data_IF_237832646922
#
_entry.id   IF_237832646922
#
_cell.length_a   1.000
_cell.length_b   1.000
_cell.length_c   1.000
_cell.angle_alpha   90.00
_cell.angle_beta   90.00
_cell.angle_gamma   90.00
#
_symmetry.space_group_name_H-M   'P 1'
#
loop_
_entity.id
_entity.type
_entity.pdbx_description
1 polymer ?
#
# COMPACT_ATOMS: atom_id res chain seq x y z
N UNK A 1 -44.98 -47.03 6.80
CA UNK A 1 -43.45 -46.81 5.66
C UNK A 1 -43.48 -45.36 5.52
N UNK A 2 -42.70 -44.77 6.08
CA UNK A 2 -42.07 -43.26 5.81
C UNK A 2 -41.26 -42.96 5.37
N UNK A 3 -41.75 -42.03 4.38
CA UNK A 3 -40.44 -41.54 3.84
C UNK A 3 -39.52 -41.12 4.58
N UNK A 4 -37.80 -40.79 4.14
CA UNK A 4 -36.91 -39.68 5.23
C UNK A 4 -37.09 -38.40 4.04
N UNK A 5 -37.78 -37.52 4.77
CA UNK A 5 -37.41 -36.16 4.36
C UNK A 5 -35.93 -35.87 4.12
N UNK A 6 -35.32 -35.64 2.61
CA UNK A 6 -34.16 -35.01 2.43
C UNK A 6 -33.67 -33.63 2.57
N UNK A 7 -33.18 -33.20 3.46
CA UNK A 7 -32.40 -32.13 3.72
C UNK A 7 -32.20 -31.55 2.93
N UNK A 8 -32.58 -30.74 2.04
CA UNK A 8 -31.37 -29.44 0.81
C UNK A 8 -31.02 -28.55 1.41
N UNK A 9 -29.28 -28.96 2.45
CA UNK A 9 -28.82 -27.56 2.87
C UNK A 9 -27.17 -28.47 2.38
N UNK A 10 -26.81 -28.47 1.04
CA UNK A 10 -25.94 -27.27 1.02
C UNK A 10 -26.68 -26.49 0.52
N UNK A 11 -26.15 -25.23 1.55
CA UNK A 11 -26.36 -23.79 1.47
C UNK A 11 -24.79 -23.18 1.11
N UNK A 12 -24.79 -23.17 0.22
CA UNK A 12 -23.12 -22.60 -0.97
C UNK A 12 -23.03 -21.00 -0.03
N UNK A 13 -21.96 -21.66 0.99
CA UNK A 13 -21.04 -20.61 1.30
C UNK A 13 -20.75 -19.72 0.37
N UNK A 14 -20.70 -19.91 -0.43
CA UNK A 14 -20.38 -18.78 -1.54
C UNK A 14 -20.64 -17.95 -1.97
N UNK A 15 -22.65 -18.21 -1.58
CA UNK A 15 -23.52 -17.36 -1.96
C UNK A 15 -24.09 -16.17 -0.97
N UNK A 16 -23.74 -16.57 0.45
CA UNK A 16 -23.97 -15.86 1.62
C UNK A 16 -22.98 -14.87 1.60
N UNK A 17 -21.82 -14.47 0.92
CA UNK A 17 -20.91 -13.57 1.07
C UNK A 17 -21.18 -12.43 -0.15
N UNK A 18 -22.08 -12.64 -0.54
CA UNK A 18 -22.86 -11.89 -1.59
C UNK A 18 -24.19 -11.08 -0.91
N UNK A 19 -24.27 -11.49 0.21
CA UNK A 19 -25.81 -10.94 1.23
C UNK A 19 -25.89 -9.66 2.00
N UNK A 20 -24.25 -9.49 2.19
CA UNK A 20 -23.96 -8.56 3.53
C UNK A 20 -22.74 -8.15 3.46
N UNK A 21 -22.74 -6.64 2.33
CA UNK A 21 -21.48 -5.94 2.75
C UNK A 21 -21.39 -5.26 3.99
N UNK A 22 -22.31 -5.45 5.02
CA UNK A 22 -22.22 -4.55 6.17
C UNK A 22 -21.53 -5.28 7.03
N UNK A 23 -20.71 -6.26 6.86
CA UNK A 23 -20.57 -7.00 8.45
C UNK A 23 -18.80 -7.01 7.94
N UNK A 24 -18.28 -6.88 7.52
CA UNK A 24 -16.77 -6.10 7.49
C UNK A 24 -16.52 -4.71 8.03
N UNK A 25 -17.21 -3.70 8.15
CA UNK A 25 -17.39 -2.46 8.35
C UNK A 25 -17.84 -2.68 9.93
N UNK A 26 -18.74 -3.17 10.35
CA UNK A 26 -19.06 -3.56 11.69
C UNK A 26 -18.17 -4.33 12.45
N UNK A 27 -17.33 -5.46 11.76
CA UNK A 27 -16.26 -6.17 12.37
C UNK A 27 -14.78 -5.33 12.55
N UNK A 28 -14.96 -4.65 12.17
CA UNK A 28 -13.76 -3.32 11.87
C UNK A 28 -13.61 -2.61 12.83
N UNK A 29 -15.07 -1.99 13.38
CA UNK A 29 -15.43 -0.55 14.18
C UNK A 29 -15.13 -1.76 15.59
N UNK A 30 -15.53 -2.47 15.51
CA UNK A 30 -15.63 -3.44 16.34
C UNK A 30 -14.22 -4.23 17.77
N UNK A 31 -13.74 -4.29 16.17
CA UNK A 31 -12.20 -4.44 16.35
C UNK A 31 -11.42 -3.03 17.24
N UNK A 32 -11.60 -1.90 16.36
CA UNK A 32 -11.44 -0.62 17.25
C UNK A 32 -11.53 -0.84 18.90
N UNK A 33 -13.05 -0.55 18.91
CA UNK A 33 -13.34 -0.67 19.93
C UNK A 33 -13.18 -1.52 21.07
N UNK A 34 -12.61 -2.73 20.42
CA UNK A 34 -11.89 -3.43 21.44
C UNK A 34 -10.43 -2.84 21.80
N UNK A 35 -9.93 -2.62 21.16
CA UNK A 35 -8.95 -1.55 21.13
C UNK A 35 -8.32 -0.76 21.99
N UNK A 36 -9.69 -0.45 22.03
CA UNK A 36 -9.70 0.82 23.40
C UNK A 36 -9.85 0.32 24.28
N UNK A 37 -10.47 -0.65 25.21
CA UNK A 37 -11.33 -1.37 25.97
C UNK A 37 -10.24 -2.62 26.64
N UNK A 38 -9.52 -3.16 25.58
CA UNK A 38 -8.60 -4.42 25.71
C UNK A 38 -7.81 -4.40 24.98
N UNK A 39 -6.37 -3.57 24.81
CA UNK A 39 -5.48 -3.83 23.61
C UNK A 39 -5.08 -5.36 23.60
N UNK A 40 -4.92 -5.73 24.96
CA UNK A 40 -4.15 -7.39 24.61
C UNK A 40 -5.09 -8.64 23.88
N UNK A 41 -6.41 -8.25 24.31
CA UNK A 41 -7.45 -9.14 23.30
C UNK A 41 -7.45 -8.62 22.10
N UNK A 42 -7.91 -7.48 21.80
CA UNK A 42 -7.56 -6.91 20.78
C UNK A 42 -6.39 -7.39 19.52
N UNK A 43 -5.36 -7.44 20.08
CA UNK A 43 -4.15 -8.12 19.29
C UNK A 43 -4.74 -9.76 18.67
N UNK A 44 -4.78 -10.57 19.67
CA UNK A 44 -5.64 -11.75 19.57
C UNK A 44 -6.46 -11.60 18.40
N UNK A 45 -7.58 -10.83 18.45
CA UNK A 45 -8.25 -10.58 17.30
C UNK A 45 -7.97 -10.11 16.26
N UNK A 46 -7.66 -9.18 16.18
CA UNK A 46 -6.49 -8.09 15.07
C UNK A 46 -6.22 -10.10 14.29
N UNK A 47 -4.68 -10.62 14.84
CA UNK A 47 -4.14 -11.71 14.01
C UNK A 47 -5.13 -12.52 13.47
N UNK A 48 -6.11 -12.64 14.06
CA UNK A 48 -7.47 -14.08 13.55
C UNK A 48 -7.90 -13.32 12.65
N UNK A 49 -8.30 -11.81 12.46
CA UNK A 49 -9.17 -10.88 11.31
C UNK A 49 -8.00 -10.73 10.23
N UNK A 50 -6.56 -10.49 10.65
CA UNK A 50 -5.89 -10.64 9.26
C UNK A 50 -5.98 -11.09 8.35
N UNK A 51 -6.02 -12.47 8.90
CA UNK A 51 -5.99 -13.91 7.94
C UNK A 51 -7.42 -14.50 7.00
N UNK A 52 -8.21 -13.68 7.65
CA UNK A 52 -9.95 -13.93 7.86
C UNK A 52 -10.33 -13.79 6.11
N UNK A 53 -11.13 -15.18 5.99
CA UNK A 53 -11.36 -15.11 4.43
C UNK A 53 -12.84 -14.52 3.72
N UNK A 54 -13.31 -13.81 5.22
CA UNK A 54 -13.99 -13.26 4.93
C UNK A 54 -13.98 -11.54 4.74
N UNK A 55 -12.35 -11.25 4.56
CA UNK A 55 -12.38 -10.02 3.80
C UNK A 55 -12.77 -9.75 2.56
N UNK A 56 -13.98 -8.12 2.90
CA UNK A 56 -14.32 -7.90 1.81
C UNK A 56 -13.29 -7.77 0.47
N UNK A 57 -13.41 -7.98 -0.70
CA UNK A 57 -12.54 -8.16 -2.22
C UNK A 57 -12.26 -6.78 -2.48
N UNK A 58 -13.44 -5.82 -2.00
CA UNK A 58 -13.37 -4.52 -2.49
C UNK A 58 -12.31 -3.55 -1.86
N UNK A 59 -12.68 -4.16 -0.14
CA UNK A 59 -12.09 -2.98 0.79
C UNK A 59 -10.91 -3.24 1.17
N UNK A 60 -10.62 -4.95 1.93
CA UNK A 60 -9.81 -5.53 2.43
C UNK A 60 -9.91 -5.08 3.79
N UNK A 61 -11.18 -4.56 3.83
CA UNK A 61 -11.72 -5.10 5.11
C UNK A 61 -12.35 -5.77 5.81
N UNK A 62 -12.25 -6.71 6.91
CA UNK A 62 -11.32 -5.94 8.33
C UNK A 62 -9.69 -6.09 8.48
N UNK A 63 -9.42 -7.01 7.29
CA UNK A 63 -7.88 -7.11 7.38
C UNK A 63 -7.14 -5.71 7.54
N UNK A 64 -7.43 -4.70 6.74
CA UNK A 64 -6.85 -3.06 6.90
C UNK A 64 -6.48 -3.18 8.23
N UNK A 65 -8.34 -2.91 8.82
CA UNK A 65 -7.78 -2.36 10.29
C UNK A 65 -7.24 -3.50 11.18
N UNK A 66 -7.38 -4.75 10.98
CA UNK A 66 -6.40 -5.74 11.67
C UNK A 66 -4.65 -4.92 11.84
N UNK A 67 -4.37 -5.27 10.42
CA UNK A 67 -2.92 -4.93 10.11
C UNK A 67 -2.36 -3.55 10.91
N UNK A 68 -3.72 -2.65 10.92
CA UNK A 68 -3.37 -1.61 11.69
C UNK A 68 -3.16 -1.04 13.39
N UNK A 69 -3.62 -2.31 13.96
CA UNK A 69 -3.98 -2.88 15.12
C UNK A 69 -2.45 -3.26 15.52
N UNK A 70 -2.29 -3.86 14.87
CA UNK A 70 -1.21 -5.23 14.73
C UNK A 70 0.38 -4.05 14.72
N UNK A 71 -0.16 -3.19 13.93
CA UNK A 71 1.37 -2.04 13.73
C UNK A 71 0.91 -1.01 15.07
N UNK A 72 0.43 -0.76 15.39
CA UNK A 72 0.05 0.36 16.50
C UNK A 72 0.61 -0.50 17.92
N UNK A 73 0.32 -1.73 17.90
CA UNK A 73 1.04 -3.01 18.99
C UNK A 73 2.65 -3.06 18.72
N UNK A 74 3.26 -2.45 17.90
CA UNK A 74 4.64 -3.11 17.36
C UNK A 74 4.59 -4.65 17.09
N UNK A 75 3.63 -5.18 16.20
CA UNK A 75 3.81 -6.71 16.73
C UNK A 75 4.15 -7.13 14.57
N UNK A 76 5.23 -6.36 14.36
CA UNK A 76 5.99 -6.23 12.86
C UNK A 76 5.92 -7.52 12.22
N UNK A 77 6.12 -8.93 13.04
CA UNK A 77 6.52 -10.27 12.41
C UNK A 77 5.38 -10.53 12.18
N UNK A 78 3.83 -10.31 12.69
CA UNK A 78 2.78 -10.81 12.43
C UNK A 78 2.66 -10.43 10.76
N UNK A 79 3.21 -8.64 10.37
CA UNK A 79 2.61 -8.15 9.48
C UNK A 79 3.41 -8.62 8.34
N UNK A 80 4.59 -8.89 8.46
CA UNK A 80 5.55 -9.02 7.76
C UNK A 80 5.31 -11.06 7.14
N UNK A 81 4.68 -11.71 8.39
CA UNK A 81 4.42 -13.02 7.90
C UNK A 81 3.13 -12.95 6.95
N UNK A 82 2.54 -11.77 7.13
CA UNK A 82 1.31 -11.58 5.64
C UNK A 82 1.73 -11.40 4.76
N UNK A 83 2.64 -10.90 4.19
CA UNK A 83 2.98 -10.38 3.28
C UNK A 83 3.77 -11.44 2.25
N UNK A 84 4.33 -12.20 2.89
CA UNK A 84 5.19 -13.52 2.43
C UNK A 84 4.09 -14.57 2.02
N UNK A 85 2.87 -14.50 2.79
CA UNK A 85 1.91 -15.13 2.23
C UNK A 85 1.59 -15.21 0.78
N UNK A 86 1.18 -16.53 0.08
CA UNK A 86 0.40 -16.38 -1.21
C UNK A 86 -1.10 -16.08 -1.52
N UNK A 87 -1.55 -15.73 -2.03
CA UNK A 87 -2.59 -15.76 -2.31
C UNK A 87 -3.62 -14.39 -1.35
N UNK A 88 -2.81 -13.56 -0.56
CA UNK A 88 -3.58 -12.72 -0.14
C UNK A 88 -3.89 -11.46 -0.73
N UNK A 89 -4.52 -10.62 0.39
CA UNK A 89 -5.44 -9.91 -0.42
C UNK A 89 -4.73 -8.56 -0.65
N UNK A 90 -4.63 -8.11 -1.74
CA UNK A 90 -3.52 -6.90 -2.36
C UNK A 90 -3.59 -5.53 -0.81
N UNK A 91 -4.70 -4.89 -1.25
CA UNK A 91 -5.09 -3.71 -0.05
C UNK A 91 -4.31 -4.26 1.35
N UNK A 92 -4.97 -5.33 1.86
CA UNK A 92 -4.15 -5.95 3.50
C UNK A 92 -2.74 -6.29 3.34
N UNK A 93 -2.27 -6.43 2.59
CA UNK A 93 -0.80 -6.56 1.99
C UNK A 93 -0.17 -5.14 2.18
N UNK A 94 -0.52 -4.02 0.81
CA UNK A 94 -0.13 -2.58 1.01
C UNK A 94 -0.45 -1.87 2.39
N UNK A 95 -1.55 -2.29 3.33
CA UNK A 95 -1.18 -2.06 4.40
C UNK A 95 -0.22 -2.69 5.36
N UNK A 96 -0.47 -3.84 5.24
CA UNK A 96 1.04 -4.72 6.38
C UNK A 96 2.30 -3.99 5.52
N UNK A 97 2.95 -3.46 4.27
CA UNK A 97 3.80 -3.20 4.00
C UNK A 97 3.79 -1.64 4.57
N UNK A 98 3.26 -0.95 4.84
CA UNK A 98 3.39 0.65 4.92
C UNK A 98 4.09 0.51 6.24
N UNK A 99 3.50 -0.19 7.69
CA UNK A 99 3.99 -0.07 9.16
C UNK A 99 4.66 -1.32 9.01
N UNK A 100 5.41 -1.75 7.58
CA UNK A 100 7.12 -2.36 8.09
C UNK A 100 7.96 -1.42 7.88
N UNK A 101 7.97 0.21 7.60
CA UNK A 101 9.27 1.05 7.79
C UNK A 101 10.02 0.76 8.50
N UNK A 102 9.87 0.44 9.79
CA UNK A 102 11.23 0.13 10.51
C UNK A 102 11.75 -1.38 11.29
N UNK A 103 11.43 -2.30 9.98
CA UNK A 103 11.90 -3.59 9.58
C UNK A 103 13.63 -3.09 9.56
N UNK A 104 14.26 -4.08 9.67
CA UNK A 104 15.76 -4.51 9.03
C UNK A 104 15.78 -4.28 8.14
N UNK A 105 16.99 -3.50 7.79
CA UNK A 105 17.44 -3.20 6.19
C UNK A 105 17.28 -4.82 5.44
N UNK A 106 17.63 -5.91 5.99
CA UNK A 106 17.69 -7.13 5.05
C UNK A 106 16.19 -7.49 4.62
N UNK A 107 15.33 -7.14 5.40
CA UNK A 107 14.10 -7.26 5.44
C UNK A 107 13.58 -6.47 4.56
N UNK A 108 13.84 -5.10 4.73
CA UNK A 108 13.54 -3.79 3.75
C UNK A 108 13.85 -4.72 1.85
N UNK A 109 14.96 -4.86 2.26
CA UNK A 109 15.45 -5.34 0.59
C UNK A 109 14.47 -6.91 0.00
N UNK A 110 14.21 -7.46 0.98
CA UNK A 110 13.59 -8.46 0.50
C UNK A 110 12.18 -7.85 0.00
N UNK A 111 11.48 -7.21 0.84
CA UNK A 111 10.54 -7.18 0.25
C UNK A 111 11.05 -6.03 -1.28
N UNK A 112 11.78 -5.13 -1.33
CA UNK A 112 12.18 -4.28 -3.09
C UNK A 112 11.82 -5.51 -4.06
N UNK A 113 12.46 -6.75 -3.63
CA UNK A 113 12.61 -7.82 -4.57
C UNK A 113 11.34 -8.61 -4.91
N UNK A 114 10.45 -8.90 -3.33
CA UNK A 114 9.14 -9.92 -3.64
C UNK A 114 7.90 -8.89 -4.11
N UNK A 115 7.93 -7.33 -3.83
CA UNK A 115 7.13 -6.47 -4.43
C UNK A 115 7.80 -5.02 -5.57
N UNK A 116 8.46 -5.92 -6.81
CA UNK A 116 8.86 -5.33 -7.51
C UNK A 116 7.98 -4.89 -8.61
N UNK A 117 8.27 -4.47 -9.82
CA UNK A 117 7.48 -3.88 -11.08
C UNK A 117 6.18 -4.86 -11.32
N UNK A 118 6.74 -5.95 -11.21
CA UNK A 118 5.36 -6.68 -11.81
C UNK A 118 4.15 -7.33 -10.25
N UNK A 119 4.77 -6.69 -9.45
CA UNK A 119 3.10 -6.43 -8.01
C UNK A 119 2.47 -6.23 -8.40
N UNK A 120 1.41 -6.53 -7.57
CA UNK A 120 -0.16 -4.79 -8.07
C UNK A 120 -0.11 -3.96 -7.29
N UNK A 121 -0.43 -2.88 -7.59
CA UNK A 121 0.09 -1.36 -7.73
C UNK A 121 -0.50 -1.20 -6.72
N UNK A 122 -1.24 -1.97 -5.25
CA UNK A 122 -2.07 -1.63 -3.84
C UNK A 122 -0.52 -2.10 -3.13
N UNK A 123 0.38 -3.14 -3.52
CA UNK A 123 1.52 -3.42 -3.04
C UNK A 123 2.97 -2.71 -3.29
N UNK A 124 2.88 -2.37 -4.12
CA UNK A 124 3.67 -1.19 -4.81
C UNK A 124 4.01 0.21 -3.97
N UNK A 125 2.59 0.65 -3.92
CA UNK A 125 1.84 2.03 -3.17
C UNK A 125 2.61 1.31 -1.72
N UNK A 126 2.05 0.46 -1.36
CA UNK A 126 2.16 0.09 0.38
C UNK A 126 3.45 0.05 0.39
N UNK A 127 4.62 -0.78 -0.51
CA UNK A 127 5.77 -0.35 -0.52
C UNK A 127 6.41 0.83 -0.61
N UNK A 128 6.14 1.41 -1.22
CA UNK A 128 6.81 2.74 -1.76
C UNK A 128 6.49 3.87 -0.18
N UNK A 129 5.32 4.36 0.00
CA UNK A 129 4.99 4.30 1.54
C UNK A 129 5.89 3.54 3.06
N UNK A 130 6.59 2.53 2.51
CA UNK A 130 7.06 2.26 3.36
C UNK A 130 8.75 2.51 3.30
N UNK A 131 8.71 2.23 2.03
CA UNK A 131 10.19 3.08 1.54
C UNK A 131 10.56 4.74 2.34
N UNK A 132 9.70 5.46 2.16
CA UNK A 132 9.73 7.14 2.42
C UNK A 132 9.45 7.15 3.85
N UNK A 133 8.96 6.27 4.52
CA UNK A 133 8.36 6.46 5.89
C UNK A 133 9.48 6.25 7.02
N UNK A 134 11.10 5.26 6.09
CA UNK A 134 11.79 4.61 6.83
C UNK A 134 12.82 5.81 7.18
N UNK A 135 13.54 5.90 8.75
CA UNK A 135 14.57 6.73 8.94
C UNK A 135 15.67 6.74 8.34
N UNK A 136 15.93 5.38 7.72
CA UNK A 136 17.59 5.01 6.76
C UNK A 136 17.55 5.11 5.64
N UNK A 137 16.22 5.89 5.15
CA UNK A 137 15.90 6.23 3.79
C UNK A 137 16.50 6.35 2.41
N UNK A 138 17.55 7.10 2.89
CA UNK A 138 18.79 7.47 1.93
C UNK A 138 19.29 6.39 1.72
N UNK A 139 19.86 4.96 1.81
CA UNK A 139 19.73 3.94 1.77
C UNK A 139 19.02 3.15 0.76
N UNK A 140 17.99 3.46 0.76
CA UNK A 140 16.99 3.08 -0.43
C UNK A 140 16.57 4.14 -1.44
N UNK A 141 16.98 5.16 -1.15
CA UNK A 141 16.95 6.30 -2.20
C UNK A 141 17.43 6.26 -4.02
N UNK A 142 18.42 5.25 -4.54
CA UNK A 142 18.39 4.30 -5.35
C UNK A 142 17.51 3.51 -5.89
N UNK A 143 16.76 2.77 -4.81
CA UNK A 143 15.02 2.21 -4.95
C UNK A 143 13.85 2.55 -5.82
N UNK A 144 13.80 3.85 -5.45
CA UNK A 144 13.24 5.00 -5.27
C UNK A 144 13.17 5.43 -6.55
N UNK A 145 14.79 6.07 -6.93
CA UNK A 145 15.06 6.41 -8.22
C UNK A 145 14.65 5.32 -9.16
N UNK A 146 15.58 3.94 -9.08
CA UNK A 146 15.11 2.84 -9.68
C UNK A 146 13.45 2.70 -10.50
N UNK A 147 12.65 2.71 -9.66
CA UNK A 147 11.62 2.56 -9.74
C UNK A 147 10.80 4.11 -10.72
N UNK A 148 11.34 5.43 -10.01
CA UNK A 148 10.83 6.50 -11.04
C UNK A 148 11.28 6.26 -12.74
N UNK A 149 12.44 5.63 -12.67
CA UNK A 149 12.81 5.30 -14.22
C UNK A 149 12.33 4.09 -15.04
N UNK A 150 12.23 3.03 -14.29
CA UNK A 150 11.49 1.78 -14.92
C UNK A 150 9.80 2.14 -15.18
N UNK A 151 9.52 1.61 -16.35
CA UNK A 151 8.47 1.54 -17.14
C UNK A 151 7.72 1.02 -16.21
N UNK A 152 6.23 1.26 -16.05
CA UNK A 152 5.10 0.60 -15.23
C UNK A 152 3.82 1.18 -15.15
N UNK A 153 2.83 0.97 -13.99
CA UNK A 153 1.76 2.00 -13.98
C UNK A 153 1.81 2.86 -13.83
N UNK A 154 1.22 3.81 -14.66
CA UNK A 154 0.86 5.30 -14.35
C UNK A 154 0.69 6.18 -13.32
N UNK A 155 -0.13 5.13 -12.41
CA UNK A 155 -0.31 5.86 -10.90
C UNK A 155 0.38 5.46 -9.85
N UNK A 156 1.06 4.21 -10.11
CA UNK A 156 2.12 3.79 -8.87
C UNK A 156 3.46 5.23 -9.36
N UNK A 157 3.71 5.35 -10.96
CA UNK A 157 4.70 6.11 -11.10
C UNK A 157 4.08 7.89 -10.45
N UNK A 158 2.76 8.44 -10.75
CA UNK A 158 2.62 9.41 -10.54
C UNK A 158 2.42 9.46 -9.28
N UNK A 159 1.70 8.46 -8.39
CA UNK A 159 1.77 8.65 -7.36
C UNK A 159 3.30 8.87 -6.00
N UNK A 160 4.29 8.04 -7.29
CA UNK A 160 5.94 7.99 -6.65
C UNK A 160 5.99 9.09 -6.63
N UNK A 161 5.74 10.34 -7.71
CA UNK A 161 6.73 11.53 -8.11
C UNK A 161 5.55 11.93 -7.06
N UNK A 162 4.29 12.56 -6.76
CA UNK A 162 3.96 13.38 -6.16
C UNK A 162 4.17 13.01 -4.59
N UNK A 163 4.48 12.09 -4.30
CA UNK A 163 4.92 11.69 -2.68
C UNK A 163 5.96 12.16 -2.44
N UNK A 164 6.83 12.27 -3.51
CA UNK A 164 8.63 12.62 -2.91
C UNK A 164 8.75 13.63 -3.31
N UNK A 165 7.82 14.85 -4.05
CA UNK A 165 8.03 16.26 -4.23
C UNK A 165 7.34 16.61 -2.74
N UNK A 166 5.99 15.83 -2.61
CA UNK A 166 5.41 16.94 -1.19
C UNK A 166 6.19 15.89 -0.14
N UNK A 167 6.78 15.23 -0.12
CA UNK A 167 7.77 15.35 1.37
C UNK A 167 8.89 15.95 1.70
N UNK A 168 8.99 17.42 0.95
CA UNK A 168 9.50 18.47 -0.11
C UNK A 168 11.36 18.25 1.04
N UNK A 169 11.04 17.15 0.37
CA UNK A 169 12.74 16.45 0.99
C UNK A 169 13.86 16.57 -0.18
N UNK A 170 15.23 17.90 -0.09
CA UNK A 170 15.98 18.06 -1.67
C UNK A 170 15.95 17.08 -2.26
N UNK A 171 16.71 15.85 -1.63
CA UNK A 171 17.52 14.53 -1.95
C UNK A 171 16.09 13.84 -2.92
N UNK A 172 15.17 14.33 -2.32
CA UNK A 172 13.90 13.11 -3.24
C UNK A 172 13.68 14.22 -4.38
N UNK A 173 13.33 15.04 -3.99
CA UNK A 173 12.87 16.25 -5.11
C UNK A 173 14.09 16.35 -5.87
N UNK A 174 14.94 16.77 -5.88
CA UNK A 174 16.18 16.33 -7.33
C UNK A 174 16.13 15.36 -7.91
N UNK A 175 15.68 14.12 -7.45
CA UNK A 175 15.22 12.88 -8.54
C UNK A 175 13.96 13.20 -9.02
N UNK A 176 13.00 14.02 -8.69
CA UNK A 176 11.72 14.12 -9.17
C UNK A 176 11.80 14.78 -10.82
N UNK A 177 13.27 15.98 -10.16
CA UNK A 177 13.66 16.72 -10.96
C UNK A 177 14.95 16.22 -12.07
N UNK A 178 15.43 15.59 -11.98
CA UNK A 178 16.22 14.67 -12.88
C UNK A 178 15.24 13.77 -13.39
N UNK A 179 14.16 13.19 -13.07
CA UNK A 179 13.36 12.37 -13.70
C UNK A 179 12.68 13.03 -14.82
N UNK A 180 12.62 14.69 -14.80
CA UNK A 180 12.35 15.66 -16.01
C UNK A 180 12.95 15.62 -17.20
N UNK A 181 14.02 15.67 -17.07
CA UNK A 181 15.62 15.53 -17.69
C UNK A 181 15.49 14.61 -18.68
N UNK A 182 15.32 12.96 -18.54
CA UNK A 182 15.52 11.92 -18.64
C UNK A 182 14.10 11.42 -19.42
N UNK A 183 12.27 11.98 -19.05
CA UNK A 183 11.59 11.26 -19.49
C UNK A 183 10.66 12.18 -20.98
N UNK A 184 10.72 10.97 -21.38
CA UNK A 184 9.34 11.22 -22.93
C UNK A 184 8.69 10.91 -23.34
N UNK A 185 7.86 10.38 -22.41
CA UNK A 185 6.17 9.74 -22.45
C UNK A 185 5.75 11.26 -21.69
N UNK A 186 4.96 11.54 -22.70
CA UNK A 186 3.86 12.66 -22.36
C UNK A 186 3.14 12.67 -21.30
N UNK A 187 2.33 11.29 -20.97
CA UNK A 187 2.03 11.09 -20.07
C UNK A 187 1.92 10.85 -18.32
N UNK A 188 4.04 10.72 -18.88
CA UNK A 188 4.70 10.42 -17.34
C UNK A 188 4.73 12.20 -16.97
N UNK A 189 5.07 12.75 -18.28
CA UNK A 189 5.94 14.12 -17.68
C UNK A 189 5.26 15.06 -17.43
N UNK A 190 2.93 14.85 -17.91
CA UNK A 190 2.62 15.35 -17.03
C UNK A 190 2.45 15.12 -15.46
N UNK A 191 2.38 13.37 -14.97
CA UNK A 191 2.37 13.37 -13.90
C UNK A 191 3.69 14.06 -13.22
N UNK A 192 5.14 14.16 -13.75
CA UNK A 192 6.11 14.96 -13.03
C UNK A 192 5.69 16.21 -12.82
N UNK A 193 4.87 16.87 -13.73
CA UNK A 193 4.83 18.40 -14.15
C UNK A 193 3.47 18.30 -12.65
N UNK A 194 2.79 17.77 -12.89
CA UNK A 194 1.69 17.71 -11.39
C UNK A 194 2.27 17.54 -10.06
N UNK A 195 3.42 16.80 -9.65
CA UNK A 195 4.12 16.20 -8.69
C UNK A 195 4.99 18.05 -8.27
N UNK A 196 5.72 18.39 -9.30
CA UNK A 196 6.49 19.83 -9.34
C UNK A 196 5.78 21.13 -9.38
N UNK A 197 4.53 21.05 -9.50
CA UNK A 197 3.40 22.20 -9.16
C UNK A 197 3.13 22.37 -7.47
N UNK A 198 3.07 21.19 -6.62
CA UNK A 198 3.34 21.54 -5.50
C UNK A 198 4.24 22.31 -4.72
N UNK A 199 5.40 22.53 -5.60
CA UNK A 199 6.70 23.00 -5.12
C UNK A 199 6.83 25.13 -5.29
N UNK A 200 5.70 25.26 -5.63
CA UNK A 200 5.97 27.10 -6.08
C UNK A 200 6.79 27.48 -6.04
N UNK A 201 7.46 27.53 -4.51
CA UNK A 201 8.50 28.30 -4.04
C UNK A 201 9.94 27.66 -4.44
N UNK A 202 10.40 26.97 -4.76
CA UNK A 202 11.15 26.32 -5.04
C UNK A 202 11.66 26.64 -6.90
N UNK A 203 13.09 27.38 -6.74
CA UNK A 203 13.08 27.82 -8.50
C UNK A 203 13.20 26.41 -9.23
N UNK A 204 14.20 25.53 -8.52
CA UNK A 204 14.63 24.45 -9.35
C UNK A 204 13.51 23.74 -9.93
N UNK A 205 12.42 23.97 -8.55
CA UNK A 205 11.22 23.03 -9.16
C UNK A 205 10.58 23.55 -10.25
N UNK A 206 10.32 25.00 -10.26
CA UNK A 206 9.34 25.49 -11.30
C UNK A 206 10.26 25.32 -12.51
N UNK A 207 11.77 25.59 -12.65
CA UNK A 207 12.17 25.59 -14.17
C UNK A 207 12.15 24.21 -14.69
N UNK A 208 12.27 23.27 -13.49
CA UNK A 208 11.67 21.66 -14.68
C UNK A 208 10.56 21.71 -14.73
N UNK A 209 9.47 22.19 -13.77
CA UNK A 209 7.90 22.27 -13.82
C UNK A 209 7.82 22.95 -15.86
N UNK A 210 8.46 23.84 -16.54
CA UNK A 210 8.43 25.05 -17.36
C UNK A 210 8.47 23.57 -17.97
N UNK A 211 9.80 23.08 -18.04
CA UNK A 211 10.51 22.08 -18.85
C UNK A 211 9.73 20.76 -19.31
N UNK A 212 8.94 20.08 -18.46
CA UNK A 212 8.04 19.35 -18.67
C UNK A 212 7.08 20.03 -19.20
N UNK A 213 6.51 20.97 -19.28
CA UNK A 213 5.28 21.52 -20.06
C UNK A 213 5.70 21.51 -21.32
N UNK A 214 7.00 22.40 -21.80
CA UNK A 214 7.53 22.19 -23.15
C UNK A 214 7.51 21.39 -23.82
N UNK A 215 7.88 19.92 -23.27
CA UNK A 215 8.31 18.99 -23.78
C UNK A 215 6.68 17.94 -24.22
N UNK A 216 5.69 18.61 -23.14
CA UNK A 216 4.12 17.84 -23.52
C UNK A 216 3.48 18.32 -25.12
N UNK A 217 4.26 19.43 -25.76
CA UNK A 217 3.83 20.09 -26.76
C UNK A 217 4.32 19.27 -27.98
#
# INVERSE_FOLDING_TARGET
MTEPQRFPERWDAQKADHAYPCKAPIRAAGLVALADLDPELAGFHAARLLVDPSTSRLSGEPGKTAAGILAAQSQQLALYLYTLREGQHDDVSAECLRHLADAPDSIAHTLCTRFGPEASEAAQLGLIDMLLARPDRLRFREELRARLRTPGALTVFRYLAVVMAASRRRDLVAEVIAAVEAERDPQRLAALAEALALLPNDREATRALELAQARMI
#
